data_IF_353363684831
#
_entry.id   IF_353363684831
#
_cell.length_a   1.000
_cell.length_b   1.000
_cell.length_c   1.000
_cell.angle_alpha   90.00
_cell.angle_beta   90.00
_cell.angle_gamma   90.00
#
_symmetry.space_group_name_H-M   'P 1'
#
loop_
_entity.id
_entity.type
_entity.pdbx_description
1 polymer ?
#
# COMPACT_ATOMS: atom_id res chain seq x y z
N UNK A 1 -26.75 -3.34 -7.83
CA UNK A 1 -25.39 -4.55 -8.85
C UNK A 1 -24.64 -4.90 -7.93
N UNK A 2 -24.28 -6.03 -7.09
CA UNK A 2 -23.32 -6.06 -6.39
C UNK A 2 -22.09 -6.95 -7.31
N UNK A 3 -20.89 -6.61 -7.65
CA UNK A 3 -19.85 -7.24 -8.20
C UNK A 3 -19.32 -8.39 -7.09
N UNK A 4 -19.34 -9.61 -7.32
CA UNK A 4 -18.82 -10.77 -7.34
C UNK A 4 -17.44 -10.59 -6.75
N UNK A 5 -16.38 -11.08 -5.84
CA UNK A 5 -15.00 -10.64 -5.46
C UNK A 5 -14.16 -11.24 -6.61
N UNK A 6 -14.52 -11.88 -7.56
CA UNK A 6 -13.46 -12.47 -8.07
C UNK A 6 -13.84 -11.29 -9.35
N UNK A 7 -14.79 -10.88 -9.57
CA UNK A 7 -14.74 -9.84 -10.93
C UNK A 7 -14.38 -8.73 -10.26
N UNK A 8 -14.36 -8.29 -8.99
CA UNK A 8 -13.40 -7.14 -8.19
C UNK A 8 -12.26 -7.36 -8.31
N UNK A 9 -12.07 -8.53 -8.28
CA UNK A 9 -10.05 -8.42 -8.44
C UNK A 9 -9.95 -8.58 -9.53
N UNK A 10 -10.33 -9.65 -10.78
CA UNK A 10 -10.42 -9.44 -12.13
C UNK A 10 -10.21 -7.95 -13.06
N UNK A 11 -11.14 -6.88 -12.38
CA UNK A 11 -11.45 -5.73 -13.11
C UNK A 11 -10.13 -5.03 -12.45
N UNK A 12 -9.88 -5.13 -11.02
CA UNK A 12 -8.40 -4.33 -10.31
C UNK A 12 -7.38 -4.77 -11.39
N UNK A 13 -7.07 -6.27 -10.99
CA UNK A 13 -5.59 -6.57 -11.85
C UNK A 13 -5.87 -7.06 -13.54
N UNK A 14 -7.01 -6.86 -14.19
CA UNK A 14 -6.48 -7.22 -15.53
C UNK A 14 -6.31 -6.12 -16.61
N UNK A 15 -5.78 -5.17 -15.96
CA UNK A 15 -4.94 -3.93 -16.89
C UNK A 15 -5.57 -2.81 -17.84
N UNK A 16 -7.01 -3.71 -18.02
CA UNK A 16 -8.36 -2.82 -18.45
C UNK A 16 -8.92 -1.25 -18.15
N UNK A 17 -8.52 -1.12 -16.60
CA UNK A 17 -8.99 -0.12 -16.38
C UNK A 17 -10.43 0.05 -16.35
N UNK A 18 -11.65 -0.73 -16.89
CA UNK A 18 -12.74 -1.36 -17.45
C UNK A 18 -14.10 -1.04 -16.26
N UNK A 19 -13.60 -0.08 -15.55
CA UNK A 19 -14.27 0.15 -14.14
C UNK A 19 -15.44 1.87 -14.22
N UNK A 20 -16.34 1.98 -13.79
CA UNK A 20 -16.71 3.27 -13.01
C UNK A 20 -16.15 4.07 -11.91
N UNK A 21 -16.27 2.87 -11.53
CA UNK A 21 -15.66 3.33 -9.19
C UNK A 21 -15.40 1.75 -8.81
N UNK A 22 -14.28 2.18 -8.25
CA UNK A 22 -13.29 1.07 -7.21
C UNK A 22 -13.46 1.24 -6.15
N UNK A 23 -13.64 0.67 -5.30
CA UNK A 23 -13.23 1.01 -3.83
C UNK A 23 -12.30 0.08 -3.46
N UNK A 24 -11.09 0.40 -2.94
CA UNK A 24 -9.50 -0.13 -2.61
C UNK A 24 -9.20 0.43 -1.35
N UNK A 25 -8.42 -1.06 -0.82
CA UNK A 25 -7.50 -0.77 0.12
C UNK A 25 -5.92 -0.28 -0.10
N UNK A 26 -5.29 0.80 0.09
CA UNK A 26 -4.10 0.94 -0.89
C UNK A 26 -3.55 0.56 0.35
N UNK A 27 -1.85 -0.34 0.54
CA UNK A 27 -1.60 -0.57 1.34
C UNK A 27 0.57 0.23 1.46
N UNK A 28 0.49 1.20 2.61
CA UNK A 28 2.11 1.84 2.85
C UNK A 28 3.50 0.98 2.37
N UNK A 29 4.32 2.19 2.85
CA UNK A 29 5.55 1.29 3.70
C UNK A 29 5.81 2.49 4.81
N UNK A 30 7.14 2.26 5.22
CA UNK A 30 7.81 3.02 6.32
C UNK A 30 7.67 4.41 5.77
N UNK A 31 7.78 5.15 4.73
CA UNK A 31 7.57 6.19 3.99
C UNK A 31 6.75 6.71 3.27
N UNK A 32 6.04 7.60 2.79
CA UNK A 32 5.04 7.57 2.08
C UNK A 32 5.37 7.55 0.76
N UNK A 33 6.73 7.23 0.48
CA UNK A 33 6.98 7.00 -1.06
C UNK A 33 6.36 5.54 -1.29
N UNK A 34 6.38 4.72 -1.28
CA UNK A 34 6.18 3.12 -1.07
C UNK A 34 4.65 3.15 -1.34
N UNK A 35 3.73 4.02 -0.64
CA UNK A 35 2.50 4.11 -1.90
C UNK A 35 2.43 4.98 -2.67
N UNK A 36 3.09 6.10 -2.74
CA UNK A 36 2.92 6.57 -4.23
C UNK A 36 3.39 5.96 -5.77
N UNK A 37 4.70 4.99 -5.18
CA UNK A 37 5.62 4.38 -6.46
C UNK A 37 4.49 2.98 -6.57
N UNK A 38 3.95 2.11 -5.42
CA UNK A 38 3.48 1.47 -5.59
C UNK A 38 1.86 1.85 -6.53
N UNK A 39 1.51 2.98 -6.48
CA UNK A 39 0.07 3.25 -6.78
C UNK A 39 -0.45 4.77 -8.18
N UNK A 40 1.28 5.27 -7.88
CA UNK A 40 0.91 6.65 -9.15
C UNK A 40 2.49 6.18 -10.05
N UNK A 41 3.21 5.06 -9.44
CA UNK A 41 4.27 5.11 -10.76
C UNK A 41 3.63 4.80 -12.32
N UNK A 42 4.30 5.16 -13.18
CA UNK A 42 3.62 4.82 -14.54
C UNK A 42 4.28 3.66 -14.56
N UNK A 43 5.33 2.84 -14.38
CA UNK A 43 5.81 1.13 -14.37
C UNK A 43 5.15 0.39 -13.80
N UNK A 44 3.93 1.16 -12.76
CA UNK A 44 3.01 -0.51 -12.43
C UNK A 44 1.93 0.15 -13.31
N UNK A 45 1.53 0.70 -14.30
CA UNK A 45 0.22 0.33 -15.06
C UNK A 45 0.42 -1.19 -16.21
N UNK A 46 -0.50 -1.83 -15.87
CA UNK A 46 -0.99 -2.92 -16.50
C UNK A 46 -1.02 -4.21 -15.93
N UNK A 47 -1.29 -5.43 -16.67
CA UNK A 47 -2.20 -6.76 -15.87
C UNK A 47 -1.04 -6.73 -14.68
N UNK A 48 -1.30 -7.96 -13.73
CA UNK A 48 -1.08 -7.68 -12.12
C UNK A 48 -0.44 -6.92 -11.61
N UNK A 49 -0.27 -5.43 -12.18
CA UNK A 49 0.26 -4.43 -11.48
C UNK A 49 -0.88 -3.56 -10.48
N UNK A 50 -0.10 -2.20 -9.63
CA UNK A 50 -1.38 -1.69 -8.73
C UNK A 50 -1.29 -0.27 -8.71
N UNK A 51 -0.83 0.10 -9.78
CA UNK A 51 -1.58 1.70 -10.72
C UNK A 51 -2.89 1.15 -10.96
N UNK A 52 -3.82 1.27 -10.01
CA UNK A 52 -5.35 0.78 -10.41
C UNK A 52 -5.78 1.64 -11.31
N UNK A 53 -5.28 3.39 -11.29
CA UNK A 53 -6.06 3.97 -12.20
C UNK A 53 -5.64 4.65 -12.93
N UNK A 54 -4.64 3.54 -13.20
CA UNK A 54 -3.81 4.01 -14.95
C UNK A 54 -2.93 5.26 -15.24
N UNK A 55 -2.61 5.84 -13.69
CA UNK A 55 -2.10 7.34 -13.90
C UNK A 55 -0.77 7.44 -14.30
N UNK A 56 -0.22 8.51 -15.14
CA UNK A 56 0.85 8.26 -15.86
C UNK A 56 1.08 9.71 -16.42
N UNK A 57 2.08 9.91 -15.51
CA UNK A 57 2.27 11.70 -15.56
C UNK A 57 3.99 11.76 -15.27
N UNK A 58 4.95 11.90 -15.95
CA UNK A 58 5.85 11.91 -16.08
C UNK A 58 6.79 13.11 -14.87
N UNK A 59 5.87 14.20 -14.21
CA UNK A 59 6.58 14.69 -13.45
C UNK A 59 6.44 13.83 -11.86
N UNK A 60 5.27 13.18 -11.82
CA UNK A 60 4.98 12.16 -10.96
C UNK A 60 6.08 10.88 -11.01
N UNK A 61 6.16 10.75 -11.89
CA UNK A 61 7.51 9.59 -12.31
C UNK A 61 8.63 10.31 -11.93
N UNK A 62 9.02 11.52 -12.51
CA UNK A 62 10.07 12.14 -11.89
C UNK A 62 11.08 12.57 -10.12
N UNK A 63 9.79 12.80 -9.67
CA UNK A 63 9.73 12.81 -8.08
C UNK A 63 10.23 11.70 -7.54
N UNK A 64 9.29 10.44 -8.00
CA UNK A 64 9.69 9.14 -7.49
C UNK A 64 11.30 8.61 -7.76
N UNK A 65 11.72 9.20 -9.30
CA UNK A 65 12.75 8.45 -9.18
C UNK A 65 13.59 9.96 -8.12
N UNK A 66 13.60 11.10 -7.95
CA UNK A 66 14.17 12.07 -7.01
C UNK A 66 14.48 11.01 -5.82
N UNK A 67 13.21 11.10 -5.07
CA UNK A 67 13.55 10.27 -4.02
C UNK A 67 14.06 8.96 -3.70
N UNK A 68 14.01 8.12 -4.75
CA UNK A 68 14.87 6.55 -4.74
C UNK A 68 16.43 7.08 -4.91
N UNK A 69 17.05 8.27 -5.81
CA UNK A 69 18.15 8.49 -6.23
C UNK A 69 18.97 9.38 -4.87
N UNK A 70 18.69 9.20 -3.73
CA UNK A 70 19.37 9.96 -2.60
C UNK A 70 18.73 9.27 -1.40
N UNK A 71 19.94 9.50 -0.08
CA UNK A 71 19.17 8.98 0.99
C UNK A 71 19.53 10.25 1.83
N UNK A 72 19.40 11.55 1.15
CA UNK A 72 19.51 13.11 1.98
C UNK A 72 17.41 12.87 2.89
N UNK A 73 17.35 13.18 3.55
CA UNK A 73 15.91 13.51 4.04
C UNK A 73 15.22 14.36 3.82
N UNK A 74 16.12 15.44 3.55
CA UNK A 74 15.39 16.92 2.95
C UNK A 74 15.46 16.83 1.62
N UNK A 75 16.00 16.12 0.73
CA UNK A 75 15.81 16.02 -0.70
C UNK A 75 14.37 15.71 -1.16
N UNK A 76 14.41 14.10 -0.15
CA UNK A 76 13.63 12.86 -0.09
C UNK A 76 11.76 13.65 0.04
N UNK A 77 11.78 14.70 1.31
CA UNK A 77 11.09 15.79 1.71
C UNK A 77 10.24 16.50 0.53
N UNK A 78 11.69 16.78 -0.35
CA UNK A 78 10.90 17.84 -1.48
C UNK A 78 10.39 17.11 -2.32
N UNK A 79 10.83 16.27 -2.93
CA UNK A 79 10.10 14.92 -4.00
C UNK A 79 8.87 15.06 -3.35
N UNK A 80 8.52 14.24 -2.39
CA UNK A 80 7.28 13.53 -1.65
C UNK A 80 6.42 15.18 -1.77
N UNK A 81 7.01 16.33 -1.66
CA UNK A 81 6.09 17.39 -1.75
C UNK A 81 5.12 17.73 -3.28
N UNK A 82 6.84 17.40 -4.08
CA UNK A 82 5.99 17.82 -5.46
C UNK A 82 5.31 16.54 -5.54
N UNK A 83 5.03 15.32 -5.71
CA UNK A 83 4.06 14.12 -5.58
C UNK A 83 3.02 15.02 -5.01
N UNK A 84 3.15 15.14 -4.25
CA UNK A 84 1.62 15.86 -3.14
C UNK A 84 1.05 16.84 -4.04
N UNK A 85 1.81 17.49 -4.26
CA UNK A 85 1.37 18.67 -5.01
C UNK A 85 0.43 18.46 -6.62
N UNK A 86 1.54 17.71 -7.29
CA UNK A 86 0.67 16.75 -8.36
C UNK A 86 -0.53 15.92 -7.85
N UNK A 87 -0.76 15.43 -7.13
CA UNK A 87 -1.90 14.67 -6.71
C UNK A 87 -2.91 15.97 -5.85
N UNK A 88 -2.78 16.45 -5.14
CA UNK A 88 -3.83 18.07 -5.33
C UNK A 88 -4.48 18.37 -6.51
N UNK A 89 -3.65 18.67 -7.37
CA UNK A 89 -4.17 19.42 -8.43
C UNK A 89 -4.94 18.60 -9.52
N UNK A 90 -4.79 17.31 -9.38
CA UNK A 90 -4.91 16.43 -10.68
C UNK A 90 -5.88 15.57 -10.22
N UNK A 91 -5.58 14.78 -8.76
CA UNK A 91 -6.57 14.05 -7.83
C UNK A 91 -6.67 12.37 -8.83
N UNK A 92 -5.98 12.12 -8.75
CA UNK A 92 -5.78 10.50 -9.75
C UNK A 92 -6.14 9.52 -8.99
N UNK A 93 -7.23 9.84 -7.62
CA UNK A 93 -7.78 8.70 -7.10
C UNK A 93 -8.19 10.00 -5.76
N UNK A 94 -9.39 9.38 -4.98
CA UNK A 94 -9.97 10.31 -3.83
C UNK A 94 -9.45 9.60 -3.01
N UNK A 95 -8.81 9.99 -1.46
CA UNK A 95 -8.30 9.24 -0.33
C UNK A 95 -9.87 9.51 0.36
N UNK A 96 -10.49 8.55 1.42
CA UNK A 96 -11.32 8.53 2.49
C UNK A 96 -11.20 8.87 3.39
N UNK A 97 -10.52 7.75 3.77
CA UNK A 97 -9.70 7.09 5.66
C UNK A 97 -8.76 6.26 5.27
N UNK A 98 -8.00 6.70 6.48
CA UNK A 98 -6.47 5.74 7.21
C UNK A 98 -7.32 4.80 7.84
N UNK A 99 -6.96 3.08 7.15
CA UNK A 99 -7.50 2.11 7.89
C UNK A 99 -6.05 2.02 9.05
N UNK A 100 -7.10 0.62 10.07
CA UNK A 100 -5.89 0.56 10.98
C UNK A 100 -5.22 -0.58 10.40
N UNK A 101 -4.02 -1.27 10.67
CA UNK A 101 -3.62 -2.73 10.81
C UNK A 101 -4.62 -3.80 11.91
N UNK A 102 -5.24 -4.05 10.64
CA UNK A 102 -6.43 -5.40 11.38
C UNK A 102 -5.63 -6.19 12.42
N UNK A 103 -5.59 -6.48 13.74
CA UNK A 103 -4.74 -7.72 14.14
C UNK A 103 -5.85 -8.24 15.25
N UNK A 104 -6.27 -9.06 15.59
CA UNK A 104 -7.16 -9.87 16.90
C UNK A 104 -6.61 -11.45 16.89
N UNK A 105 -5.84 -11.33 17.69
CA UNK A 105 -5.29 -13.18 18.17
C UNK A 105 -6.33 -13.67 19.55
N UNK A 106 -5.68 -15.09 19.55
CA UNK A 106 -6.26 -15.64 20.65
C UNK A 106 -5.10 -16.49 21.17
N UNK A 107 -5.23 -16.37 22.69
CA UNK A 107 -4.38 -16.48 23.47
C UNK A 107 -4.63 -18.17 24.36
N UNK A 108 -5.73 -18.32 23.62
CA UNK A 108 -6.53 -20.05 24.20
C UNK A 108 -5.13 -21.00 23.71
N UNK A 109 -4.78 -20.79 23.03
CA UNK A 109 -3.36 -22.37 22.42
C UNK A 109 -2.15 -21.95 22.44
N UNK A 110 -2.38 -20.60 21.57
CA UNK A 110 -0.73 -19.97 21.81
C UNK A 110 -0.67 -18.84 22.37
N UNK A 111 0.50 -18.07 22.65
CA UNK A 111 1.26 -17.30 22.95
C UNK A 111 2.07 -16.42 22.46
N UNK A 112 3.22 -15.53 22.66
CA UNK A 112 4.32 -14.86 21.59
C UNK A 112 3.39 -13.95 20.79
N UNK A 113 2.27 -13.53 20.72
CA UNK A 113 1.84 -12.51 19.79
C UNK A 113 2.29 -11.08 19.95
N UNK A 114 2.86 -9.98 19.08
CA UNK A 114 3.07 -8.74 18.98
C UNK A 114 1.59 -8.57 19.81
N UNK A 115 2.27 -7.51 20.70
CA UNK A 115 1.23 -6.24 21.18
C UNK A 115 1.81 -4.81 20.90
N UNK A 116 0.93 -3.85 22.20
CA UNK A 116 1.86 -2.80 22.39
C UNK A 116 3.03 -2.87 23.21
N UNK A 117 3.21 -3.78 24.32
CA UNK A 117 4.29 -4.13 25.11
C UNK A 117 5.66 -4.63 24.20
N UNK A 118 5.01 -5.33 23.41
CA UNK A 118 5.89 -6.42 23.01
C UNK A 118 5.96 -6.15 21.02
N UNK A 119 6.21 -4.84 20.89
CA UNK A 119 5.72 -4.35 18.95
C UNK A 119 6.91 -5.23 18.03
N UNK A 120 7.17 -6.09 18.31
CA UNK A 120 8.55 -6.88 17.54
C UNK A 120 7.96 -7.02 16.03
N UNK A 121 6.54 -7.03 15.52
CA UNK A 121 6.10 -7.43 14.02
C UNK A 121 5.15 -6.74 13.80
N UNK A 122 4.40 -6.60 12.46
CA UNK A 122 3.06 -6.30 12.52
C UNK A 122 2.43 -7.55 12.63
N UNK A 123 0.89 -7.33 13.87
CA UNK A 123 0.16 -8.89 13.89
C UNK A 123 -0.76 -8.88 12.83
N UNK A 124 -1.10 -8.36 11.91
CA UNK A 124 -2.12 -8.50 10.88
C UNK A 124 -1.51 -9.87 10.03
N UNK A 125 -2.89 -10.45 9.50
CA UNK A 125 -2.15 -11.61 8.93
C UNK A 125 -1.98 -11.51 7.59
N UNK A 126 -2.52 -10.81 7.29
CA UNK A 126 -2.06 -9.69 5.53
C UNK A 126 -0.90 -9.39 5.36
N UNK A 127 0.05 -9.02 5.75
CA UNK A 127 1.45 -8.34 6.02
C UNK A 127 2.47 -9.20 5.96
N UNK A 128 3.10 -9.06 4.51
CA UNK A 128 4.30 -10.04 4.37
C UNK A 128 5.22 -9.29 4.50
N UNK A 129 6.55 -9.74 4.65
CA UNK A 129 7.10 -10.90 5.28
C UNK A 129 6.64 -10.96 6.79
N UNK A 130 6.01 -9.90 7.59
CA UNK A 130 5.82 -10.14 8.77
C UNK A 130 5.01 -11.03 9.28
N UNK A 131 4.13 -11.62 8.98
CA UNK A 131 3.35 -12.91 9.14
C UNK A 131 4.20 -14.10 9.34
N UNK A 132 5.42 -14.12 8.78
CA UNK A 132 6.34 -15.02 8.93
C UNK A 132 7.08 -15.27 10.29
N UNK A 133 7.20 -14.14 10.91
CA UNK A 133 7.50 -13.63 11.72
C UNK A 133 7.27 -14.00 12.95
N UNK A 134 5.83 -13.13 12.73
CA UNK A 134 4.62 -14.09 13.90
C UNK A 134 4.75 -14.97 13.97
N UNK A 135 4.57 -16.18 13.31
CA UNK A 135 3.89 -17.49 13.36
C UNK A 135 5.72 -17.88 13.57
N UNK A 136 7.01 -17.65 13.65
CA UNK A 136 7.83 -18.16 14.37
C UNK A 136 8.45 -17.68 15.63
N UNK A 137 7.65 -17.07 16.41
CA UNK A 137 7.61 -16.20 17.93
C UNK A 137 6.25 -17.14 18.63
N UNK A 138 5.81 -17.87 18.08
CA UNK A 138 4.29 -18.14 18.40
C UNK A 138 4.63 -19.40 19.34
N UNK A 139 4.44 -19.49 20.54
CA UNK A 139 4.46 -20.94 21.51
C UNK A 139 2.82 -21.58 21.80
N UNK A 140 2.94 -23.13 21.66
CA UNK A 140 1.80 -23.29 22.37
C UNK A 140 1.86 -23.06 23.61
N UNK A 141 0.62 -23.27 24.16
CA UNK A 141 -0.09 -23.23 25.97
C UNK A 141 0.00 -24.45 26.48
#
# INVERSE_FOLDING_TARGET
MTVGEDNYYTLRTNGKYDYQLMLCGMVGGPTPYYLYNQYLNSAQIGQGKFNFVGWNDSKTDGYLTQYASTTDPTAQKQAIMGIQKVFVQNQPYIPLWTGADYDEYSTKNFTGWPDQNNPYSSGSPNTAPDIEMVILHLQPV
#
